data_IF_594222784836
#
_entry.id   IF_594222784836
#
_cell.length_a   1.000
_cell.length_b   1.000
_cell.length_c   1.000
_cell.angle_alpha   90.00
_cell.angle_beta   90.00
_cell.angle_gamma   90.00
#
_symmetry.space_group_name_H-M   'P 1'
#
loop_
_entity.id
_entity.type
_entity.pdbx_description
1 polymer ?
#
# COMPACT_ATOMS: atom_id res chain seq x y z
N UNK A 1 -2.05 -13.41 14.28
CA UNK A 1 -3.19 -12.57 13.46
C UNK A 1 -2.13 -11.93 12.10
N UNK A 2 -0.66 -12.51 12.71
CA UNK A 2 -0.17 -11.88 11.21
C UNK A 2 0.55 -13.10 10.83
N UNK A 3 0.21 -13.91 11.26
CA UNK A 3 0.72 -15.15 10.89
C UNK A 3 0.24 -16.03 9.30
N UNK A 4 -0.21 -15.48 8.81
CA UNK A 4 -0.65 -15.65 7.12
C UNK A 4 0.17 -15.12 6.48
N UNK A 5 0.95 -13.90 6.86
CA UNK A 5 1.63 -12.94 6.03
C UNK A 5 3.23 -13.27 6.06
N UNK A 6 4.14 -13.34 5.53
CA UNK A 6 5.68 -13.21 5.67
C UNK A 6 6.26 -11.98 5.26
N UNK A 7 6.80 -11.68 6.60
CA UNK A 7 7.15 -10.61 7.05
C UNK A 7 8.64 -9.64 6.04
N UNK A 8 8.81 -10.91 5.41
CA UNK A 8 10.19 -10.56 4.61
C UNK A 8 10.13 -10.58 3.17
N UNK A 9 8.78 -10.43 2.82
CA UNK A 9 8.09 -10.29 1.16
C UNK A 9 8.27 -8.67 1.25
N UNK A 10 8.33 -8.01 0.28
CA UNK A 10 7.71 -6.24 -0.07
C UNK A 10 6.27 -6.89 -0.35
N UNK A 11 6.12 -5.76 0.84
CA UNK A 11 4.65 -5.72 1.27
C UNK A 11 4.25 -4.13 0.36
N UNK A 12 3.51 -3.84 -0.62
CA UNK A 12 2.74 -2.46 -0.93
C UNK A 12 1.73 -2.43 -0.43
N UNK A 13 1.41 -0.96 -0.02
CA UNK A 13 0.12 -0.98 0.87
C UNK A 13 -0.79 0.32 -0.06
N UNK A 14 -2.40 0.37 -0.09
CA UNK A 14 -2.41 0.95 -0.94
C UNK A 14 -4.19 1.23 -0.96
N UNK A 15 -4.17 2.38 -0.76
CA UNK A 15 -5.75 3.22 -0.70
C UNK A 15 -5.96 3.99 -1.47
N UNK A 16 -7.11 4.49 -1.40
CA UNK A 16 -7.50 5.71 -2.70
C UNK A 16 -6.48 6.92 -2.63
N UNK A 17 -6.10 7.83 -1.85
CA UNK A 17 -5.40 8.60 -2.22
C UNK A 17 -3.73 8.41 -1.44
N UNK A 18 -3.68 7.41 -0.85
CA UNK A 18 -2.10 7.45 -0.10
C UNK A 18 -2.27 7.60 1.30
N UNK A 19 -3.24 8.41 2.20
CA UNK A 19 -3.57 8.23 3.39
C UNK A 19 -3.63 7.84 4.38
N UNK A 20 -4.88 6.98 4.18
CA UNK A 20 -5.02 6.00 5.29
C UNK A 20 -3.98 4.48 4.81
N UNK A 21 -3.26 3.97 3.65
CA UNK A 21 -2.57 3.44 3.51
C UNK A 21 -1.20 3.46 4.44
N UNK A 22 -0.98 4.78 4.22
CA UNK A 22 0.56 5.36 5.11
C UNK A 22 0.26 4.66 6.60
N UNK A 23 -1.29 4.85 7.01
CA UNK A 23 -1.22 4.65 8.68
C UNK A 23 -1.04 2.84 8.47
N UNK A 24 -1.80 2.25 8.20
CA UNK A 24 -1.54 0.80 7.69
C UNK A 24 -0.18 0.22 7.65
N UNK A 25 0.85 0.73 6.73
CA UNK A 25 1.95 0.80 6.30
C UNK A 25 2.93 0.65 7.24
N UNK A 26 2.47 2.38 8.55
CA UNK A 26 3.33 2.66 9.64
C UNK A 26 2.77 0.83 10.50
N UNK A 27 1.75 1.08 10.74
CA UNK A 27 1.36 -0.55 12.11
C UNK A 27 1.84 -1.54 10.94
N UNK A 28 2.54 -2.42 10.40
CA UNK A 28 2.66 -3.56 9.77
C UNK A 28 3.94 -3.22 9.77
N UNK A 29 5.11 -1.96 10.08
CA UNK A 29 6.62 -1.53 10.13
C UNK A 29 6.48 -2.27 11.60
N UNK A 30 4.94 -2.12 12.73
CA UNK A 30 5.23 -1.52 13.96
C UNK A 30 5.17 -3.63 14.28
N UNK A 31 4.55 -4.29 13.38
CA UNK A 31 4.49 -5.55 13.23
C UNK A 31 5.41 -6.10 12.48
N UNK A 32 6.72 -5.74 12.49
CA UNK A 32 8.00 -7.03 12.68
C UNK A 32 7.89 -7.14 10.68
N UNK A 33 7.30 -6.12 9.66
CA UNK A 33 7.81 -6.34 8.41
C UNK A 33 8.59 -5.24 8.13
N UNK A 34 9.49 -5.74 7.44
CA UNK A 34 10.43 -4.82 7.11
C UNK A 34 10.67 -3.98 5.90
N UNK A 35 9.78 -4.56 4.73
CA UNK A 35 9.87 -3.93 3.44
C UNK A 35 7.97 -3.55 2.91
N UNK A 36 8.16 -2.51 3.63
CA UNK A 36 6.49 -1.85 3.42
C UNK A 36 6.84 -0.87 2.75
N UNK A 37 5.76 -0.65 1.96
CA UNK A 37 5.61 0.31 0.64
C UNK A 37 4.18 1.09 0.38
N UNK A 38 4.28 2.25 1.23
CA UNK A 38 3.04 3.16 0.64
C UNK A 38 2.66 3.73 0.07
N UNK A 39 2.09 3.27 -1.65
CA UNK A 39 1.83 4.07 -3.09
C UNK A 39 1.44 5.23 -2.46
N UNK A 40 2.48 5.78 -2.86
CA UNK A 40 1.64 7.78 -3.18
C UNK A 40 0.72 8.16 -3.83
N UNK A 41 -0.19 9.02 -3.63
CA UNK A 41 -1.53 9.13 -4.20
C UNK A 41 -2.33 8.16 -4.68
N UNK A 42 -1.98 6.71 -4.27
CA UNK A 42 -2.93 5.89 -4.11
C UNK A 42 -3.28 5.38 -5.40
N UNK A 43 -4.33 4.77 -5.23
CA UNK A 43 -4.96 3.72 -6.75
C UNK A 43 -5.53 5.18 -7.59
N UNK A 44 -6.05 6.32 -7.23
CA UNK A 44 -6.19 7.58 -7.92
C UNK A 44 -4.62 8.01 -9.00
N UNK A 45 -3.41 8.23 -8.18
CA UNK A 45 -2.14 8.05 -8.95
C UNK A 45 -1.87 7.23 -9.56
N UNK A 46 -1.91 5.95 -9.56
CA UNK A 46 -1.68 4.39 -10.07
C UNK A 46 -2.64 4.59 -11.09
N UNK A 47 -3.71 4.78 -11.72
CA UNK A 47 -4.89 5.07 -12.77
C UNK A 47 -3.93 5.84 -13.61
N UNK A 48 -3.85 7.41 -12.78
CA UNK A 48 -3.71 8.56 -14.22
C UNK A 48 -2.19 8.03 -14.95
N UNK A 49 -1.82 7.76 -13.76
CA UNK A 49 0.38 7.28 -14.42
C UNK A 49 0.51 6.42 -14.83
N UNK A 50 0.12 4.99 -14.89
CA UNK A 50 0.50 3.67 -14.85
C UNK A 50 -0.71 3.02 -15.77
N UNK A 51 -1.65 3.21 -15.43
CA UNK A 51 -2.79 2.32 -15.88
C UNK A 51 -4.08 2.93 -16.25
N UNK A 52 -4.27 3.49 -17.08
CA UNK A 52 -5.77 4.44 -17.92
C UNK A 52 -6.88 3.68 -17.68
N UNK A 53 -6.86 2.19 -17.72
CA UNK A 53 -7.93 1.49 -18.19
C UNK A 53 -8.68 1.27 -16.62
N UNK A 54 -8.14 1.78 -15.30
CA UNK A 54 -8.54 1.37 -14.34
C UNK A 54 -9.61 3.42 -14.42
N UNK A 55 -10.66 2.91 -13.79
CA UNK A 55 -11.59 4.31 -13.19
C UNK A 55 -10.92 5.20 -12.36
N UNK A 56 -10.96 5.97 -12.72
CA UNK A 56 -10.93 7.33 -11.06
C UNK A 56 -12.77 7.62 -10.86
N UNK A 57 -12.43 7.76 -9.24
CA UNK A 57 -14.25 7.70 -8.93
C UNK A 57 -13.58 8.34 -7.70
#
# INVERSE_FOLDING_TARGET
MTDEFNPQKNTYVLCHHGMRSMQVAKWLQSQGFRKVYNVAGGIHAYAVKADSSIPTY
#
